data_IF_248157173198
#
_entry.id   IF_248157173198
#
_cell.length_a   1.000
_cell.length_b   1.000
_cell.length_c   1.000
_cell.angle_alpha   90.00
_cell.angle_beta   90.00
_cell.angle_gamma   90.00
#
_symmetry.space_group_name_H-M   'P 1'
#
loop_
_entity.id
_entity.type
_entity.pdbx_description
1 polymer ?
#
# COMPACT_ATOMS: atom_id res chain seq x y z
N UNK A 1 -1.98 31.11 11.16
CA UNK A 1 -3.02 30.54 11.15
C UNK A 1 -2.74 29.07 11.37
N UNK A 2 -3.86 28.29 12.30
CA UNK A 2 -3.34 26.70 12.26
C UNK A 2 -3.31 25.81 11.08
N UNK A 3 -2.74 25.71 10.70
CA UNK A 3 -2.86 24.26 9.19
C UNK A 3 -3.41 23.04 10.42
N UNK A 4 -4.39 22.68 10.41
CA UNK A 4 -5.38 21.65 10.95
C UNK A 4 -4.39 20.16 10.34
N UNK A 5 -3.84 19.23 11.01
CA UNK A 5 -3.39 18.68 10.30
C UNK A 5 -4.47 17.41 10.03
N UNK A 6 -5.18 17.13 9.13
CA UNK A 6 -6.02 16.47 8.89
C UNK A 6 -5.10 15.09 8.50
N UNK A 7 -6.01 13.97 9.44
CA UNK A 7 -5.42 12.82 9.77
C UNK A 7 -6.40 12.01 8.42
N UNK A 8 -5.66 11.63 7.75
CA UNK A 8 -6.50 10.23 6.51
C UNK A 8 -6.32 8.84 7.01
N UNK A 9 -7.60 8.43 7.32
CA UNK A 9 -7.64 6.96 7.44
C UNK A 9 -8.12 6.43 6.47
N UNK A 10 -7.68 5.10 6.05
CA UNK A 10 -8.56 4.24 5.29
C UNK A 10 -10.13 4.41 5.45
N UNK A 11 -10.99 4.11 4.27
CA UNK A 11 -12.41 3.98 4.36
C UNK A 11 -12.36 2.12 4.16
N UNK A 12 -11.25 1.44 3.96
CA UNK A 12 -11.48 0.01 4.03
C UNK A 12 -10.56 -0.24 5.01
N UNK A 13 -10.53 -0.90 6.40
CA UNK A 13 -9.66 -1.29 7.12
C UNK A 13 -10.69 -2.78 7.78
N UNK A 14 -9.54 -3.66 7.11
CA UNK A 14 -10.21 -5.69 7.31
C UNK A 14 -9.15 -5.94 7.77
N UNK A 15 -9.04 -6.69 8.84
CA UNK A 15 -8.24 -7.53 9.16
C UNK A 15 -8.86 -8.55 10.31
N UNK A 16 -7.93 -10.22 9.67
CA UNK A 16 -8.90 -11.18 9.70
C UNK A 16 -8.78 -12.14 9.30
N UNK A 17 -9.18 -13.72 9.66
CA UNK A 17 -8.76 -15.20 8.89
C UNK A 17 -10.09 -14.50 7.64
N UNK A 18 -9.78 -15.39 6.90
CA UNK A 18 -10.08 -15.32 5.55
C UNK A 18 -10.72 -14.16 4.81
N UNK A 19 -10.17 -12.81 5.59
CA UNK A 19 -10.35 -11.74 4.80
C UNK A 19 -10.08 -11.59 3.23
N UNK A 20 -9.19 -12.16 2.69
CA UNK A 20 -8.48 -12.00 1.27
C UNK A 20 -9.69 -12.82 0.29
N UNK A 21 -10.67 -13.89 0.79
CA UNK A 21 -11.36 -14.41 0.46
C UNK A 21 -13.27 -14.10 0.16
N UNK A 22 -12.84 -12.42 1.25
CA UNK A 22 -14.25 -11.91 1.22
C UNK A 22 -13.91 -10.31 0.71
N UNK A 23 -13.02 -9.95 -0.49
CA UNK A 23 -12.40 -8.76 -1.11
C UNK A 23 -13.54 -8.37 -2.00
N UNK A 24 -14.13 -8.79 -2.54
CA UNK A 24 -14.94 -8.95 -3.85
C UNK A 24 -16.58 -7.85 -2.65
N UNK A 25 -16.63 -8.30 -1.76
CA UNK A 25 -18.05 -8.33 -1.11
C UNK A 25 -17.48 -6.64 -0.17
N UNK A 26 -16.46 -6.55 0.26
CA UNK A 26 -15.61 -4.98 0.33
C UNK A 26 -15.53 -3.94 -0.37
N UNK A 27 -15.48 -4.37 -1.89
CA UNK A 27 -15.33 -3.50 -2.68
C UNK A 27 -16.71 -2.88 -3.33
N UNK A 28 -17.75 -4.27 -3.48
CA UNK A 28 -19.11 -3.79 -3.81
C UNK A 28 -19.62 -2.70 -2.96
N UNK A 29 -19.43 -2.59 -1.63
CA UNK A 29 -20.02 -2.13 -0.89
C UNK A 29 -19.37 -0.56 -0.56
N UNK A 30 -18.42 -0.16 -1.64
CA UNK A 30 -17.97 1.01 -1.64
C UNK A 30 -17.83 1.25 -3.28
N UNK A 31 -18.80 0.58 -3.87
CA UNK A 31 -18.95 0.75 -5.56
C UNK A 31 -17.69 0.68 -6.09
N UNK A 32 -16.69 0.01 -5.89
CA UNK A 32 -14.82 -0.06 -6.49
C UNK A 32 -15.59 -1.49 -7.08
N UNK A 33 -16.60 -1.41 -8.38
CA UNK A 33 -16.94 -2.43 -9.31
C UNK A 33 -16.17 -2.63 -10.80
N UNK A 34 -15.32 -1.87 -10.86
CA UNK A 34 -14.24 -1.92 -11.70
C UNK A 34 -12.52 -2.01 -11.38
N UNK A 35 -11.89 -3.21 -11.26
CA UNK A 35 -10.81 -3.23 -10.25
C UNK A 35 -9.63 -3.66 -11.47
N UNK A 36 -8.17 -3.16 -11.74
CA UNK A 36 -7.27 -3.80 -11.73
C UNK A 36 -6.80 -4.28 -10.78
N UNK A 37 -5.72 -5.09 -10.91
CA UNK A 37 -4.99 -5.98 -10.18
C UNK A 37 -3.58 -5.85 -10.39
N UNK A 38 -2.78 -5.76 -9.33
CA UNK A 38 -1.17 -6.52 -9.33
C UNK A 38 -0.98 -7.15 -8.58
N UNK A 39 -0.40 -8.42 -8.75
CA UNK A 39 0.24 -9.68 -7.85
C UNK A 39 1.48 -9.54 -7.54
N UNK A 40 2.19 -9.75 -6.32
CA UNK A 40 3.71 -9.72 -6.38
C UNK A 40 3.67 -11.25 -7.53
N UNK A 41 5.31 -11.61 -7.92
CA UNK A 41 5.56 -12.67 -8.39
C UNK A 41 5.54 -13.78 -7.57
N UNK A 42 4.75 -15.08 -8.01
CA UNK A 42 4.32 -16.14 -8.20
C UNK A 42 2.87 -16.23 -7.19
N UNK A 43 1.99 -14.93 -6.90
CA UNK A 43 1.15 -14.95 -6.27
C UNK A 43 -0.12 -14.88 -6.62
N UNK A 44 0.26 -14.94 -8.12
CA UNK A 44 -1.34 -15.51 -9.00
C UNK A 44 -1.83 -17.23 -8.46
N UNK A 45 -0.55 -18.02 -8.85
CA UNK A 45 -0.63 -19.19 -8.79
C UNK A 45 -1.41 -19.45 -7.00
N UNK A 46 -0.87 -18.57 -6.38
CA UNK A 46 -1.18 -18.89 -5.18
C UNK A 46 -2.69 -18.59 -4.41
N UNK A 47 -3.31 -17.29 -5.17
CA UNK A 47 -4.08 -16.40 -4.44
C UNK A 47 -4.88 -16.08 -5.61
N UNK A 48 -4.46 -16.21 -6.44
CA UNK A 48 -5.59 -15.21 -7.67
C UNK A 48 -6.67 -16.19 -7.71
N UNK A 49 -7.12 -17.69 -7.84
CA UNK A 49 -8.17 -18.09 -8.15
C UNK A 49 -8.99 -18.15 -7.04
N UNK A 50 -8.43 -17.56 -5.20
CA UNK A 50 -9.27 -17.08 -4.75
C UNK A 50 -10.05 -15.82 -4.76
N UNK A 51 -8.94 -15.09 -5.19
CA UNK A 51 -9.61 -13.42 -5.39
C UNK A 51 -10.44 -13.10 -6.52
N UNK A 52 -10.57 -14.08 -7.54
CA UNK A 52 -10.86 -14.15 -9.20
C UNK A 52 -12.39 -14.53 -8.39
N UNK A 53 -12.48 -15.42 -7.43
CA UNK A 53 -13.79 -15.70 -7.31
C UNK A 53 -14.78 -15.01 -6.41
N UNK A 54 -13.58 -14.53 -5.62
CA UNK A 54 -14.62 -13.29 -4.42
C UNK A 54 -14.89 -12.44 -5.21
N UNK A 55 -13.73 -12.07 -6.01
CA UNK A 55 -15.02 -10.12 -6.92
C UNK A 55 -15.86 -11.10 -7.89
N UNK A 56 -15.80 -12.40 -8.51
CA UNK A 56 -16.91 -12.60 -9.95
C UNK A 56 -18.22 -12.67 -8.86
N UNK A 57 -18.03 -13.29 -7.61
CA UNK A 57 -19.25 -13.58 -6.66
C UNK A 57 -20.15 -12.06 -6.39
N UNK A 58 -19.45 -10.99 -6.26
CA UNK A 58 -20.00 -9.62 -5.55
C UNK A 58 -19.94 -8.87 -7.27
N UNK A 59 -19.90 -9.43 -8.37
CA UNK A 59 -20.00 -8.77 -9.35
C UNK A 59 -18.60 -7.46 -9.31
N UNK A 60 -17.65 -7.76 -9.15
CA UNK A 60 -16.68 -6.99 -9.67
C UNK A 60 -15.75 -7.19 -10.49
N UNK A 61 -15.44 -6.49 -11.56
CA UNK A 61 -15.22 -6.70 -12.97
C UNK A 61 -13.84 -6.63 -12.63
N UNK A 62 -12.98 -7.13 -13.21
CA UNK A 62 -11.49 -7.24 -13.45
C UNK A 62 -11.24 -7.12 -14.76
N UNK A 63 -10.62 -5.78 -14.65
CA UNK A 63 -10.45 -5.36 -16.04
C UNK A 63 -8.84 -5.52 -16.79
N UNK A 64 -8.08 -5.82 -16.07
CA UNK A 64 -6.28 -6.15 -16.57
C UNK A 64 -5.94 -6.77 -14.90
N UNK A 65 -5.05 -7.51 -14.72
CA UNK A 65 -4.18 -8.10 -13.78
C UNK A 65 -3.09 -8.72 -14.36
N UNK A 66 -1.82 -8.54 -13.61
CA UNK A 66 -0.75 -8.55 -14.12
C UNK A 66 0.28 -8.93 -13.11
N UNK A 67 1.49 -9.61 -12.96
CA UNK A 67 2.15 -9.75 -12.02
C UNK A 67 3.70 -8.73 -11.72
N UNK A 68 3.96 -7.95 -11.05
CA UNK A 68 4.90 -6.84 -10.96
C UNK A 68 6.38 -7.89 -9.45
N UNK A 69 7.03 -7.44 -10.87
CA UNK A 69 8.45 -7.87 -9.62
C UNK A 69 9.57 -6.45 -9.49
N UNK A 70 8.72 -5.34 -10.10
CA UNK A 70 9.75 -4.34 -10.14
C UNK A 70 9.23 -3.44 -9.48
N UNK A 71 9.95 -1.96 -8.94
CA UNK A 71 9.82 -0.52 -8.14
C UNK A 71 10.44 0.33 -9.52
N UNK A 72 11.08 -0.05 -10.40
CA UNK A 72 11.48 1.08 -11.35
C UNK A 72 10.42 2.15 -11.75
N UNK A 73 10.64 3.17 -11.48
CA UNK A 73 9.61 3.89 -11.42
C UNK A 73 8.93 4.35 -13.23
N UNK A 74 9.64 4.13 -14.15
CA UNK A 74 9.66 4.43 -15.36
C UNK A 74 8.77 3.13 -15.96
N UNK A 75 8.58 1.55 -15.67
CA UNK A 75 7.74 0.99 -15.88
C UNK A 75 6.61 1.43 -15.21
N UNK A 76 7.00 1.49 -14.08
CA UNK A 76 5.50 1.79 -13.38
C UNK A 76 4.44 2.75 -13.44
N UNK A 77 5.27 4.03 -14.17
CA UNK A 77 4.77 5.24 -15.50
C UNK A 77 4.00 4.56 -16.38
N UNK A 78 4.98 4.03 -16.73
CA UNK A 78 4.42 3.02 -18.03
C UNK A 78 2.62 2.42 -17.93
N UNK A 79 3.23 1.61 -16.52
CA UNK A 79 1.62 0.72 -16.48
C UNK A 79 0.74 1.58 -15.76
N UNK A 80 0.56 2.43 -15.26
CA UNK A 80 -0.12 3.22 -14.82
C UNK A 80 -1.25 4.38 -15.81
N UNK A 81 -0.42 4.27 -17.08
CA UNK A 81 -1.18 5.21 -18.13
C UNK A 81 -1.47 3.96 -19.07
N UNK A 82 -1.42 2.79 -18.90
CA UNK A 82 -1.82 1.80 -19.34
C UNK A 82 -3.50 1.09 -18.84
N UNK A 83 -3.58 1.50 -17.17
CA UNK A 83 -4.76 1.20 -17.09
C UNK A 83 -6.07 1.76 -17.01
N UNK A 84 -7.13 1.04 -17.61
CA UNK A 84 -8.40 1.30 -18.80
C UNK A 84 -9.02 2.35 -17.91
N UNK A 85 -9.48 3.43 -18.60
CA UNK A 85 -10.42 4.72 -18.10
C UNK A 85 -11.36 4.62 -17.11
N UNK A 86 -12.28 3.16 -17.76
CA UNK A 86 -12.99 3.16 -16.49
C UNK A 86 -12.91 2.00 -15.12
N UNK A 87 -11.77 2.29 -15.34
CA UNK A 87 -11.07 1.56 -13.81
C UNK A 87 -11.42 2.51 -12.82
N UNK A 88 -12.10 2.11 -11.46
CA UNK A 88 -12.29 2.48 -10.28
C UNK A 88 -11.16 2.22 -9.17
N UNK A 89 -10.78 0.95 -9.13
CA UNK A 89 -9.59 1.22 -8.23
C UNK A 89 -8.31 0.25 -8.62
N UNK A 90 -7.46 0.44 -8.14
CA UNK A 90 -5.82 -0.11 -8.37
C UNK A 90 -5.99 -0.95 -6.86
N UNK A 91 -5.92 -2.59 -7.14
CA UNK A 91 -5.45 -3.58 -6.03
C UNK A 91 -4.15 -4.02 -5.98
N UNK A 92 -3.06 -4.46 -4.82
CA UNK A 92 -2.32 -5.00 -4.92
C UNK A 92 -1.76 -5.66 -3.75
N UNK A 93 -1.95 -7.16 -4.20
CA UNK A 93 -1.98 -8.37 -3.50
C UNK A 93 -0.31 -8.79 -3.58
N UNK A 94 0.45 -8.68 -2.70
CA UNK A 94 1.59 -8.78 -2.23
C UNK A 94 2.77 -8.61 -1.46
N UNK A 95 3.94 -8.14 -1.29
CA UNK A 95 4.87 -7.39 -0.24
C UNK A 95 5.41 -5.85 -0.77
N UNK A 96 6.16 -5.62 -0.24
CA UNK A 96 6.33 -4.27 -0.34
C UNK A 96 6.76 -3.83 -2.11
N UNK A 97 7.21 -4.41 -2.40
CA UNK A 97 7.70 -3.64 -3.97
C UNK A 97 6.10 -3.45 -4.95
N UNK A 98 5.37 -4.62 -4.93
CA UNK A 98 3.84 -4.38 -5.74
C UNK A 98 3.17 -3.52 -4.92
N UNK A 99 3.11 -3.30 -3.40
CA UNK A 99 2.17 -2.28 -2.68
C UNK A 99 3.19 -1.24 -3.32
N UNK A 100 4.01 -0.96 -3.00
CA UNK A 100 4.29 0.23 -3.72
C UNK A 100 4.43 0.81 -4.96
N UNK A 101 4.51 0.09 -5.79
CA UNK A 101 4.15 0.12 -7.41
C UNK A 101 3.13 0.31 -7.11
N UNK A 102 1.60 -0.16 -7.48
CA UNK A 102 0.46 0.28 -7.33
C UNK A 102 -0.22 1.18 -6.75
N UNK A 103 0.17 1.56 -5.48
CA UNK A 103 -0.30 2.74 -4.96
C UNK A 103 0.32 3.87 -5.60
N UNK A 104 1.69 3.72 -6.46
CA UNK A 104 2.04 4.93 -6.88
C UNK A 104 1.48 4.96 -8.92
N UNK A 105 0.98 3.84 -8.60
CA UNK A 105 0.33 3.83 -10.21
C UNK A 105 -1.21 4.27 -10.15
N UNK A 106 -1.90 4.21 -8.63
CA UNK A 106 -3.38 4.57 -8.29
C UNK A 106 -3.01 6.12 -8.10
N UNK A 107 -2.24 6.43 -7.40
CA UNK A 107 -1.86 7.42 -7.30
C UNK A 107 -1.62 8.93 -8.66
N UNK A 108 -0.80 8.44 -9.58
CA UNK A 108 -0.68 9.14 -10.51
C UNK A 108 -2.09 8.76 -11.87
N UNK A 109 -3.01 8.17 -11.60
CA UNK A 109 -4.46 7.86 -11.53
C UNK A 109 -5.36 8.02 -11.35
N UNK A 110 -5.13 9.26 -10.23
CA UNK A 110 -6.17 9.90 -9.52
C UNK A 110 -7.00 8.68 -8.89
N UNK A 111 -6.86 7.49 -8.84
CA UNK A 111 -7.54 6.50 -8.19
C UNK A 111 -7.22 5.73 -6.62
N UNK A 112 -8.81 5.42 -6.26
CA UNK A 112 -8.42 4.69 -4.69
C UNK A 112 -7.62 3.61 -4.92
N UNK A 113 -6.22 3.02 -4.47
CA UNK A 113 -5.61 1.78 -3.98
C UNK A 113 -6.15 1.32 -3.20
N UNK A 114 -6.06 -0.46 -3.44
CA UNK A 114 -6.27 -1.29 -2.23
C UNK A 114 -5.23 -1.80 -2.09
N UNK A 115 -4.41 -1.87 -0.86
CA UNK A 115 -3.42 -2.58 -0.04
C UNK A 115 -4.10 -3.74 0.40
N UNK A 116 -3.39 -5.14 -0.38
CA UNK A 116 -3.44 -6.09 0.15
C UNK A 116 -2.02 -7.03 0.50
N UNK A 117 -1.63 -6.49 1.72
CA UNK A 117 -0.17 -7.37 2.20
C UNK A 117 -0.57 -9.07 2.37
N UNK A 118 0.75 -9.32 1.50
CA UNK A 118 1.33 -11.21 2.22
C UNK A 118 2.05 -11.06 2.58
N UNK A 119 2.93 -10.18 3.18
CA UNK A 119 3.91 -10.22 4.33
C UNK A 119 3.66 -9.00 5.54
N UNK A 120 4.51 -9.39 6.27
CA UNK A 120 4.62 -8.16 7.79
C UNK A 120 6.07 -7.43 7.70
N UNK A 121 6.19 -7.36 6.51
CA UNK A 121 8.27 -6.92 6.55
C UNK A 121 8.31 -5.42 6.37
N UNK A 122 7.14 -4.86 6.43
CA UNK A 122 7.43 -3.42 6.43
C UNK A 122 5.52 -3.04 6.76
N UNK A 123 5.60 -1.47 7.22
CA UNK A 123 4.46 -0.60 7.48
C UNK A 123 4.35 0.34 5.98
N UNK A 124 5.42 -0.27 4.60
CA UNK A 124 4.39 0.12 3.42
C UNK A 124 3.01 0.23 2.64
N UNK A 125 2.48 -0.50 3.29
CA UNK A 125 1.15 -1.15 2.85
C UNK A 125 0.35 0.21 3.33
N UNK A 126 0.47 0.90 5.23
CA UNK A 126 -0.51 2.05 5.47
C UNK A 126 0.62 3.38 5.66
N UNK A 127 1.97 3.29 4.25
CA UNK A 127 2.38 5.24 4.41
C UNK A 127 2.02 5.64 2.84
N UNK A 128 1.81 6.72 2.96
CA UNK A 128 1.21 7.48 2.24
C UNK A 128 2.47 7.89 1.15
N UNK A 129 3.90 6.76 1.40
CA UNK A 129 4.95 7.49 0.41
C UNK A 129 4.99 6.02 -0.15
N UNK A 130 5.40 5.56 -1.42
CA UNK A 130 6.31 4.85 -2.46
C UNK A 130 7.84 4.76 -2.17
N UNK A 131 8.32 3.96 -1.99
CA UNK A 131 9.99 3.23 -2.41
C UNK A 131 10.22 2.64 -3.38
N UNK A 132 10.69 3.22 -4.82
CA UNK A 132 10.80 3.34 -5.91
C UNK A 132 12.40 3.14 -6.38
N UNK A 133 12.53 2.75 -7.37
CA UNK A 133 13.80 3.31 -8.24
C UNK A 133 13.94 4.09 -9.16
N UNK A 134 14.37 5.43 -8.91
CA UNK A 134 14.48 6.48 -9.59
C UNK A 134 16.28 6.68 -10.32
N UNK A 135 16.60 6.57 -11.11
CA UNK A 135 17.26 6.35 -11.90
C UNK A 135 18.50 5.49 -11.31
N UNK A 136 17.91 4.06 -11.02
CA UNK A 136 19.06 2.87 -10.18
C UNK A 136 18.78 3.37 -8.51
N UNK A 137 18.38 4.80 -8.24
CA UNK A 137 18.36 4.84 -6.71
C UNK A 137 17.23 4.90 -6.04
N UNK A 138 17.12 4.05 -5.13
CA UNK A 138 15.94 4.07 -3.98
C UNK A 138 15.61 5.43 -3.55
N UNK A 139 14.32 5.75 -3.65
CA UNK A 139 13.77 7.09 -3.39
C UNK A 139 12.31 6.85 -2.94
N UNK A 140 12.27 7.70 -1.71
CA UNK A 140 10.72 7.80 -1.60
C UNK A 140 9.92 8.84 -1.88
N UNK A 141 8.95 8.85 -2.79
CA UNK A 141 8.33 9.05 -3.75
C UNK A 141 7.18 9.63 -2.75
N UNK A 142 6.17 11.07 -3.29
CA UNK A 142 4.99 10.91 -2.64
C UNK A 142 4.01 10.08 -3.27
N UNK A 143 3.11 9.86 -2.27
CA UNK A 143 1.70 8.73 -2.80
C UNK A 143 0.83 9.41 -1.90
N UNK A 144 -0.43 8.11 -1.92
CA UNK A 144 -1.68 8.68 -0.88
C UNK A 144 -1.41 7.33 -0.20
N UNK A 145 -2.34 7.74 0.97
CA UNK A 145 -2.33 6.58 2.11
C UNK A 145 -3.57 5.61 1.26
N UNK A 146 -3.39 4.68 1.10
CA UNK A 146 -4.24 3.33 0.96
C UNK A 146 -5.85 3.51 1.01
N UNK A 147 -6.94 3.71 0.18
CA UNK A 147 -8.45 4.10 0.52
C UNK A 147 -8.58 2.47 1.58
N UNK A 148 -8.12 1.85 1.01
CA UNK A 148 -8.49 0.19 1.66
C UNK A 148 -7.02 -0.75 1.93
N UNK A 149 -7.80 -1.09 2.87
CA UNK A 149 -6.10 -2.17 3.70
C UNK A 149 -7.08 -3.34 4.09
N UNK A 150 -6.64 -4.20 3.47
CA UNK A 150 -7.19 -5.88 3.47
C UNK A 150 -6.47 -6.75 4.27
N UNK A 151 -6.13 -7.00 5.36
CA UNK A 151 -4.77 -8.50 6.04
C UNK A 151 -5.64 -9.29 6.17
N UNK A 152 -4.89 -10.72 5.67
CA UNK A 152 -5.47 -11.99 5.65
C UNK A 152 -4.40 -12.54 6.73
N UNK A 153 -4.91 -12.98 7.70
CA UNK A 153 -4.01 -13.44 8.64
C UNK A 153 -3.24 -14.59 8.71
N UNK A 154 -4.13 -15.14 7.66
CA UNK A 154 -3.80 -16.63 7.20
C UNK A 154 -2.85 -16.43 6.17
N UNK A 155 -2.69 -15.75 5.25
CA UNK A 155 -1.92 -15.28 3.93
C UNK A 155 -0.89 -14.91 4.61
N UNK A 156 -0.82 -13.97 5.70
CA UNK A 156 0.88 -13.89 6.28
C UNK A 156 1.06 -15.32 6.97
N UNK A 157 0.79 -15.47 7.40
CA UNK A 157 1.43 -16.97 8.25
C UNK A 157 2.01 -17.47 7.31
N UNK A 158 1.93 -17.55 6.16
CA UNK A 158 2.14 -18.04 4.89
C UNK A 158 3.64 -17.88 4.42
N UNK A 159 3.79 -16.54 4.98
CA UNK A 159 4.82 -15.99 4.47
C UNK A 159 6.13 -16.23 5.14
N UNK A 160 7.38 -16.18 4.20
CA UNK A 160 8.78 -16.68 4.97
C UNK A 160 9.26 -16.20 6.53
N UNK A 161 9.28 -16.91 7.56
CA UNK A 161 9.60 -16.18 9.06
C UNK A 161 10.65 -14.69 8.78
N UNK A 162 11.52 -15.04 7.67
CA UNK A 162 12.09 -13.54 8.15
C UNK A 162 11.72 -12.10 7.46
N UNK A 163 10.70 -12.71 6.82
CA UNK A 163 9.80 -11.29 6.91
C UNK A 163 8.79 -10.52 8.25
N UNK A 164 8.60 -11.49 8.71
CA UNK A 164 8.03 -11.17 10.50
C UNK A 164 9.62 -10.55 10.94
N UNK A 165 10.67 -11.33 11.23
CA UNK A 165 11.96 -10.57 11.53
C UNK A 165 11.90 -9.00 11.10
N UNK A 166 11.93 -8.60 9.45
CA UNK A 166 12.08 -7.59 8.93
C UNK A 166 10.96 -7.11 9.86
N UNK A 167 9.80 -6.94 9.76
CA UNK A 167 8.90 -6.29 10.58
C UNK A 167 8.83 -5.74 11.91
N UNK A 168 9.54 -7.01 12.26
CA UNK A 168 9.92 -6.35 13.85
C UNK A 168 11.23 -5.26 13.90
N UNK A 169 12.31 -5.21 12.96
CA UNK A 169 13.09 -4.55 12.88
C UNK A 169 12.32 -3.14 12.24
N UNK A 170 11.36 -2.83 11.32
CA UNK A 170 11.27 -1.61 10.55
C UNK A 170 10.38 -1.12 11.78
N UNK A 171 9.62 -1.96 12.75
CA UNK A 171 9.04 -1.45 14.08
C UNK A 171 9.70 -0.61 15.42
N UNK A 172 10.93 -1.34 15.20
CA UNK A 172 12.17 -1.39 16.62
C UNK A 172 13.41 0.24 15.88
N UNK A 173 13.43 0.37 14.61
CA UNK A 173 13.99 1.36 13.94
C UNK A 173 12.70 2.46 14.16
N UNK A 174 11.44 2.70 13.82
CA UNK A 174 10.46 3.73 14.31
C UNK A 174 10.75 4.25 15.52
N UNK A 175 10.52 3.39 16.52
CA UNK A 175 10.78 3.76 17.60
C UNK A 175 11.78 4.37 18.23
N UNK A 176 12.81 3.65 17.77
CA UNK A 176 14.60 4.79 18.04
C UNK A 176 14.03 6.65 16.94
N UNK A 177 13.77 6.03 15.90
CA UNK A 177 13.57 7.82 15.41
C UNK A 177 12.97 8.60 16.05
N UNK A 178 11.34 8.41 16.58
CA UNK A 178 10.30 9.05 16.99
C UNK A 178 11.22 9.20 18.38
N UNK A 179 12.13 8.29 19.23
CA UNK A 179 13.64 9.06 20.16
C UNK A 179 13.82 10.16 19.44
N UNK A 180 14.60 9.74 18.72
CA UNK A 180 15.62 10.83 18.22
C UNK A 180 14.94 12.22 18.01
N UNK A 181 13.84 12.44 17.25
CA UNK A 181 12.94 13.44 17.04
C UNK A 181 12.25 14.12 18.13
N UNK A 182 12.02 13.04 18.80
CA UNK A 182 11.41 14.05 20.27
C UNK A 182 12.34 14.76 21.23
N UNK A 183 13.70 14.08 20.72
CA UNK A 183 15.13 15.09 21.79
C UNK A 183 15.69 15.67 20.58
N UNK A 184 15.56 16.28 19.55
CA UNK A 184 15.98 17.59 18.71
C UNK A 184 15.19 18.13 18.68
N UNK A 185 13.49 17.85 18.92
CA UNK A 185 12.79 19.26 19.33
C UNK A 185 12.57 19.78 20.76
N UNK A 186 13.11 18.67 22.01
CA UNK A 186 13.58 19.48 22.93
C UNK A 186 15.13 20.45 23.26
N UNK A 187 15.80 20.00 22.16
CA UNK A 187 17.11 20.34 22.54
C UNK A 187 16.90 21.73 21.54
N UNK A 188 15.78 22.15 20.95
CA UNK A 188 15.58 23.63 20.21
C UNK A 188 15.70 24.64 21.33
N UNK A 189 16.74 25.66 21.53
CA UNK A 189 16.41 26.69 22.50
C UNK A 189 15.03 27.49 21.33
N UNK A 190 14.29 28.01 21.95
CA UNK A 190 13.38 28.76 21.07
C UNK A 190 14.20 30.24 20.95
N UNK A 191 14.68 30.19 20.09
CA UNK A 191 15.86 31.81 19.70
C UNK A 191 14.27 32.75 19.61
N UNK A 192 13.52 33.44 20.62
CA UNK A 192 13.14 34.87 20.79
C UNK A 192 14.03 35.57 20.39
N UNK A 193 14.34 36.09 19.68
CA UNK A 193 15.08 36.87 19.18
C UNK A 193 14.84 38.80 19.79
N UNK A 194 15.03 38.83 21.10
CA UNK A 194 14.81 40.58 21.82
C UNK A 194 15.27 40.76 20.58
N UNK A 195 14.48 41.51 19.91
CA UNK A 195 14.64 43.14 18.81
C UNK A 195 14.35 43.86 20.10
N UNK A 196 14.75 44.77 20.70
CA UNK A 196 15.27 45.96 21.59
C UNK A 196 15.08 47.17 20.53
#
# INVERSE_FOLDING_TARGET
MQIGKEMAIPSILKIGNGALGKIGGYLKTEGLDQVVLFFGNGLIDMFGELVMNSLKEADVNVLEYNELDTVDIDVIITLAFAIPNKAKAVISIGGGKVIDAGKYAAFLRNLPFISVPTSSSSDGFSSASASLLVQGKRTSVPARLAYGIIVDTQVIRTAPEKFIYSGIGDMISKITALYDLSLIHISEPTRHSLIS
#
